data_IF_265772822240
#
_entry.id   IF_265772822240
#
_cell.length_a   1.000
_cell.length_b   1.000
_cell.length_c   1.000
_cell.angle_alpha   90.00
_cell.angle_beta   90.00
_cell.angle_gamma   90.00
#
_symmetry.space_group_name_H-M   'P 1'
#
loop_
_entity.id
_entity.type
_entity.pdbx_description
1 polymer ?
#
# COMPACT_ATOMS: atom_id res chain seq x y z
N UNK A 1 39.88 13.96 16.61
CA UNK A 1 39.35 13.25 16.93
C UNK A 1 38.71 12.76 15.42
N UNK A 2 38.34 12.19 14.68
CA UNK A 2 37.52 11.60 13.25
C UNK A 2 36.33 11.74 13.73
N UNK A 3 35.47 11.95 13.35
CA UNK A 3 33.61 11.68 13.30
C UNK A 3 33.47 10.69 12.44
N UNK A 4 33.01 9.76 13.28
CA UNK A 4 32.51 8.51 12.65
C UNK A 4 31.23 8.41 12.07
N UNK A 5 31.06 9.07 10.98
CA UNK A 5 29.80 8.82 10.40
C UNK A 5 29.38 7.68 10.14
N UNK A 6 28.17 7.51 10.95
CA UNK A 6 27.37 5.78 10.62
C UNK A 6 26.71 5.91 9.45
N UNK A 7 27.00 4.88 8.26
CA UNK A 7 25.97 5.04 7.00
C UNK A 7 24.75 5.31 7.19
N UNK A 8 24.17 6.01 6.98
CA UNK A 8 22.42 5.89 7.12
C UNK A 8 22.06 4.76 6.51
N UNK A 9 20.95 3.25 7.32
CA UNK A 9 20.77 2.58 7.04
C UNK A 9 20.05 2.79 5.72
N UNK A 10 20.26 2.30 4.53
CA UNK A 10 19.89 2.12 3.19
C UNK A 10 18.67 1.41 3.53
N UNK A 11 17.24 1.84 3.12
CA UNK A 11 16.55 1.33 3.43
C UNK A 11 16.08 0.77 2.49
N UNK A 12 16.45 -0.45 2.45
CA UNK A 12 15.88 -1.27 1.47
C UNK A 12 14.73 -2.11 0.79
N UNK A 13 13.81 -1.34 1.62
CA UNK A 13 12.57 -1.33 1.53
C UNK A 13 12.26 -0.88 0.00
N UNK A 14 11.39 -1.84 -0.70
CA UNK A 14 10.91 -1.81 -2.41
C UNK A 14 9.88 -0.33 -1.85
N UNK A 15 10.90 0.87 -2.57
CA UNK A 15 10.01 2.16 -2.67
C UNK A 15 8.88 1.52 -3.32
N UNK A 16 7.59 1.82 -3.62
CA UNK A 16 6.73 2.04 -4.28
C UNK A 16 6.56 3.27 -5.03
N UNK A 17 7.58 4.25 -5.21
CA UNK A 17 7.69 5.39 -6.19
C UNK A 17 7.73 6.69 -5.26
N UNK A 18 8.20 7.99 -6.26
CA UNK A 18 8.39 8.83 -5.70
C UNK A 18 6.69 9.64 -5.58
N UNK A 19 5.75 9.44 -6.28
CA UNK A 19 4.71 10.17 -6.67
C UNK A 19 3.31 9.63 -6.48
N UNK A 20 1.97 9.62 -5.83
CA UNK A 20 0.83 8.61 -6.28
C UNK A 20 0.96 8.01 -6.97
N UNK A 21 1.04 8.48 -8.48
CA UNK A 21 1.06 7.63 -9.12
C UNK A 21 1.84 6.14 -9.13
N UNK A 22 2.89 6.13 -9.46
CA UNK A 22 4.02 5.74 -9.30
C UNK A 22 3.27 4.14 -8.52
N UNK A 23 2.96 5.24 -7.08
CA UNK A 23 2.64 3.87 -5.93
C UNK A 23 1.65 3.59 -6.24
N UNK A 24 0.69 3.70 -6.90
CA UNK A 24 -0.64 3.35 -7.30
C UNK A 24 -0.59 2.46 -8.15
N UNK A 25 0.13 2.73 -9.17
CA UNK A 25 0.93 1.40 -10.29
C UNK A 25 1.57 0.56 -10.00
N UNK A 26 2.49 0.65 -9.15
CA UNK A 26 3.64 -0.61 -8.38
C UNK A 26 2.61 -1.59 -7.55
N UNK A 27 1.63 -1.01 -6.60
CA UNK A 27 0.62 -1.26 -5.97
C UNK A 27 -0.07 -2.57 -6.97
N UNK A 28 -0.58 -1.97 -7.53
CA UNK A 28 -1.22 -2.70 -8.73
C UNK A 28 -0.82 -4.04 -9.35
N UNK A 29 0.28 -3.74 -9.60
CA UNK A 29 1.76 -5.10 -10.12
C UNK A 29 1.61 -5.87 -9.03
N UNK A 30 1.80 -5.36 -7.82
CA UNK A 30 2.25 -6.64 -6.76
C UNK A 30 0.90 -7.69 -6.27
N UNK A 31 -0.11 -7.97 -7.50
CA UNK A 31 -0.99 -8.35 -6.74
C UNK A 31 -0.30 -9.94 -6.91
N UNK A 32 -0.44 -10.68 -5.55
CA UNK A 32 -0.38 -12.44 -5.56
C UNK A 32 0.80 -12.87 -6.20
N UNK A 33 1.48 -12.54 -5.93
CA UNK A 33 3.01 -13.33 -5.74
C UNK A 33 3.48 -13.46 -4.42
N UNK A 34 3.01 -14.98 -4.38
CA UNK A 34 3.21 -15.49 -2.37
C UNK A 34 3.00 -15.00 -1.37
N UNK A 35 2.65 -13.69 -1.16
CA UNK A 35 2.47 -12.94 -0.06
C UNK A 35 1.24 -11.68 -0.62
N UNK A 36 -0.26 -11.70 -0.12
CA UNK A 36 -1.25 -10.91 -0.61
C UNK A 36 -0.54 -9.80 -0.27
N UNK A 37 -0.67 -8.55 -1.08
CA UNK A 37 -0.54 -7.05 -0.96
C UNK A 37 -1.18 -6.00 -0.62
N UNK A 38 -1.66 -5.16 0.81
CA UNK A 38 -2.79 -4.98 1.19
C UNK A 38 -2.91 -3.21 0.80
N UNK A 39 -3.82 -2.82 0.92
CA UNK A 39 -3.59 -0.88 1.34
C UNK A 39 -4.56 -0.56 2.15
N UNK A 40 -4.21 -0.03 3.10
CA UNK A 40 -4.66 0.10 4.33
C UNK A 40 -5.71 1.89 4.45
N UNK A 41 -6.25 2.47 3.87
CA UNK A 41 -6.66 3.73 3.80
C UNK A 41 -7.31 4.13 5.27
N UNK A 42 -6.99 5.11 5.56
CA UNK A 42 -7.46 5.91 7.29
C UNK A 42 -9.01 6.10 7.11
N UNK A 43 -9.46 5.66 8.04
CA UNK A 43 -11.35 5.37 8.13
C UNK A 43 -11.91 4.84 6.70
N UNK A 44 -11.52 3.81 5.90
CA UNK A 44 -11.76 3.29 5.31
C UNK A 44 -11.86 1.82 5.32
N UNK A 45 -10.76 1.43 5.63
CA UNK A 45 -10.03 -0.16 6.29
C UNK A 45 -9.31 -0.21 5.01
N UNK A 46 -9.38 -1.78 4.93
CA UNK A 46 -8.54 -2.81 3.92
C UNK A 46 -8.53 -2.75 2.33
N UNK A 47 -7.96 -2.88 1.62
CA UNK A 47 -8.14 -2.99 -0.01
C UNK A 47 -6.92 -4.15 -0.76
N UNK A 48 -7.64 -4.80 -1.43
CA UNK A 48 -6.13 -5.31 -2.21
C UNK A 48 -6.59 -5.27 -3.79
N UNK A 49 -5.35 -5.73 -4.79
CA UNK A 49 -6.22 -5.73 -5.81
C UNK A 49 -5.70 -7.30 -6.53
N UNK A 50 -7.04 -7.30 -6.89
CA UNK A 50 -7.20 -8.81 -7.13
C UNK A 50 -7.03 -9.11 -9.00
N UNK A 51 -7.18 -10.13 -9.85
CA UNK A 51 -6.47 -10.07 -10.61
C UNK A 51 -7.53 -9.26 -11.93
N UNK A 52 -7.35 -9.05 -12.89
CA UNK A 52 -8.14 -8.27 -14.13
C UNK A 52 -8.28 -6.42 -13.29
N UNK A 53 -7.01 -6.29 -12.77
CA UNK A 53 -6.85 -4.97 -12.32
C UNK A 53 -7.68 -4.04 -11.53
N UNK A 54 -8.93 -5.29 -10.95
CA UNK A 54 -9.73 -4.74 -9.69
C UNK A 54 -9.83 -4.51 -8.25
N UNK A 55 -9.79 -3.04 -7.79
CA UNK A 55 -9.45 -3.03 -6.68
C UNK A 55 -10.87 -3.51 -5.63
N UNK A 56 -10.21 -4.19 -4.88
CA UNK A 56 -11.40 -5.06 -3.78
C UNK A 56 -11.86 -4.80 -2.48
N UNK A 57 -12.08 -4.27 -2.03
CA UNK A 57 -12.51 -4.14 -0.35
C UNK A 57 -12.11 -5.25 0.53
N UNK A 58 -11.69 -5.45 1.60
CA UNK A 58 -11.31 -6.62 2.04
C UNK A 58 -12.53 -6.64 3.50
N UNK A 59 -13.14 -7.45 3.32
CA UNK A 59 -14.47 -7.54 4.69
C UNK A 59 -13.96 -8.30 5.72
N UNK A 60 -12.81 -9.75 5.27
CA UNK A 60 -12.43 -10.47 6.01
C UNK A 60 -11.13 -11.19 5.77
N UNK A 61 -10.25 -12.32 6.36
CA UNK A 61 -9.16 -12.36 5.87
C UNK A 61 -9.36 -13.24 4.89
N UNK A 62 -11.02 -13.70 4.83
CA UNK A 62 -11.48 -14.90 3.66
C UNK A 62 -12.44 -14.42 2.46
N UNK A 63 -12.83 -13.36 2.71
CA UNK A 63 -13.60 -12.48 1.77
C UNK A 63 -13.32 -10.75 1.23
N UNK A 64 -13.37 -10.63 0.27
CA UNK A 64 -13.58 -9.65 -0.40
C UNK A 64 -14.62 -9.20 -1.37
N UNK A 65 -14.78 -7.73 -1.64
CA UNK A 65 -15.46 -7.46 -2.79
C UNK A 65 -15.00 -6.60 -3.40
N UNK A 66 -15.69 -6.18 -4.79
CA UNK A 66 -15.53 -5.11 -5.40
C UNK A 66 -15.46 -3.81 -4.75
N UNK A 67 -14.75 -3.22 -5.08
CA UNK A 67 -14.92 -1.77 -4.41
C UNK A 67 -15.87 -0.96 -5.17
N UNK A 68 -16.47 0.14 -4.65
CA UNK A 68 -17.57 0.74 -5.36
C UNK A 68 -16.66 1.96 -6.02
N UNK A 69 -16.72 2.68 -7.29
CA UNK A 69 -15.81 3.67 -7.82
C UNK A 69 -15.44 4.98 -6.50
N UNK A 70 -16.73 5.42 -5.40
CA UNK A 70 -16.52 6.40 -4.79
C UNK A 70 -15.41 5.96 -3.89
N UNK A 71 -15.14 4.35 -3.28
CA UNK A 71 -14.22 3.88 -2.67
C UNK A 71 -12.82 4.07 -2.91
N UNK A 72 -12.86 3.39 -4.87
CA UNK A 72 -11.54 3.86 -5.56
C UNK A 72 -10.96 5.12 -5.39
N UNK A 73 -11.77 6.19 -5.72
CA UNK A 73 -11.58 7.41 -5.98
C UNK A 73 -11.15 7.82 -4.15
N UNK A 74 -11.72 7.93 -2.95
CA UNK A 74 -11.33 7.97 -1.70
C UNK A 74 -9.95 7.38 -1.07
N UNK A 75 -9.62 5.84 -1.84
CA UNK A 75 -8.32 4.95 -1.57
C UNK A 75 -7.14 5.78 -2.18
N UNK A 76 -7.46 6.67 -3.43
CA UNK A 76 -6.63 7.48 -3.80
C UNK A 76 -6.34 8.69 -3.50
N UNK A 77 -7.24 9.35 -3.00
CA UNK A 77 -7.25 10.89 -1.87
C UNK A 77 -6.40 9.89 -0.94
N UNK A 78 -6.63 9.33 -0.30
CA UNK A 78 -5.64 8.59 0.82
C UNK A 78 -4.28 8.39 0.54
N UNK A 79 -4.17 7.90 -1.03
CA UNK A 79 -2.65 8.14 -1.48
C UNK A 79 -2.15 9.40 -1.80
N UNK A 80 -2.75 10.52 -1.66
CA UNK A 80 -2.45 11.54 -2.17
C UNK A 80 -2.12 12.57 -0.79
N UNK A 81 -2.66 12.09 -0.02
CA UNK A 81 -2.58 12.88 1.01
C UNK A 81 -1.63 12.44 2.22
N UNK A 82 -1.35 11.14 1.52
CA UNK A 82 -0.39 9.73 2.69
C UNK A 82 -0.68 9.39 3.70
N UNK A 83 -2.65 8.98 3.72
CA UNK A 83 -3.00 8.72 4.78
C UNK A 83 -3.18 7.34 4.38
N UNK A 84 -2.74 6.84 3.23
CA UNK A 84 -2.94 5.27 2.76
C UNK A 84 -1.33 4.27 2.89
N UNK A 85 -1.36 3.45 4.12
CA UNK A 85 -0.39 2.66 4.01
C UNK A 85 -0.70 0.96 3.08
N UNK A 86 0.49 0.66 2.40
CA UNK A 86 0.45 -0.37 1.69
C UNK A 86 1.74 -1.50 2.43
N UNK A 87 0.86 -3.09 2.43
CA UNK A 87 1.55 -3.58 2.52
C UNK A 87 1.97 -5.20 2.79
N UNK A 88 2.46 -5.87 2.71
CA UNK A 88 2.65 -7.33 2.51
C UNK A 88 1.82 -7.98 3.96
N UNK A 89 1.05 -9.16 4.01
CA UNK A 89 0.51 -10.22 4.50
C UNK A 89 0.57 -11.37 4.67
N UNK A 90 0.46 -12.41 5.42
CA UNK A 90 0.31 -13.71 5.42
C UNK A 90 -1.44 -14.17 5.11
N UNK A 91 -1.90 -14.81 4.41
CA UNK A 91 -3.14 -15.38 4.77
C UNK A 91 -3.10 -16.66 5.00
N UNK A 92 -4.21 -17.12 6.17
CA UNK A 92 -4.11 -18.37 6.15
C UNK A 92 -4.86 -18.45 7.33
N UNK A 93 -5.93 -19.64 7.57
CA UNK A 93 -6.47 -19.98 8.85
C UNK A 93 -5.62 -20.14 9.94
N UNK A 94 -5.83 -19.61 11.17
CA UNK A 94 -4.62 -19.49 12.07
C UNK A 94 -3.26 -19.19 11.88
N UNK A 95 -3.14 -17.92 10.86
CA UNK A 95 -2.07 -16.84 10.44
C UNK A 95 -2.20 -15.90 10.87
N UNK A 96 -1.19 -15.06 11.59
CA UNK A 96 -1.57 -13.84 12.10
C UNK A 96 -1.87 -12.11 10.47
N UNK A 97 -2.96 -11.76 11.12
CA UNK A 97 -3.49 -10.59 9.62
C UNK A 97 -2.21 -9.48 10.03
N UNK A 98 -1.29 -9.50 10.96
CA UNK A 98 -0.35 -7.78 11.04
C UNK A 98 0.58 -8.22 9.57
N UNK A 99 1.02 -6.75 9.34
CA UNK A 99 1.72 -6.77 8.49
C UNK A 99 3.42 -7.52 8.74
N UNK A 100 3.54 -8.03 7.49
CA UNK A 100 5.17 -8.83 7.21
C UNK A 100 5.95 -7.68 6.98
N UNK A 101 5.80 -7.15 5.74
CA UNK A 101 6.59 -5.54 5.12
C UNK A 101 5.63 -4.72 4.66
N UNK A 102 6.13 -3.29 4.97
CA UNK A 102 5.30 -2.41 4.88
C UNK A 102 6.83 -1.83 3.38
N UNK A 103 5.40 -1.59 3.01
CA UNK A 103 6.25 -1.11 1.02
C UNK A 103 5.96 0.52 1.63
N UNK A 104 5.00 0.90 1.72
CA UNK A 104 4.58 2.05 1.68
C UNK A 104 3.66 2.93 3.38
N UNK A 105 4.27 3.87 3.81
CA UNK A 105 4.04 4.06 5.03
C UNK A 105 3.25 5.34 5.20
N UNK A 106 2.09 4.70 6.04
CA UNK A 106 1.06 6.52 6.34
C UNK A 106 1.65 7.11 6.77
N UNK A 107 2.44 8.26 6.48
CA UNK A 107 3.22 9.18 6.36
C UNK A 107 2.65 10.50 7.01
N UNK A 108 1.65 10.78 6.49
CA UNK A 108 0.17 12.07 6.45
C UNK A 108 1.08 13.06 6.26
N UNK A 109 1.87 13.51 4.91
CA UNK A 109 2.73 13.64 4.42
C UNK A 109 1.65 13.90 3.05
N UNK A 110 1.58 14.79 2.38
CA UNK A 110 0.93 14.88 0.51
C UNK A 110 1.88 14.24 0.09
N UNK A 111 1.89 13.67 -1.12
CA UNK A 111 2.49 12.86 -2.20
C UNK A 111 2.20 13.54 -3.35
N UNK A 112 3.44 14.23 -4.31
CA UNK A 112 3.28 14.60 -5.59
C UNK A 112 2.39 13.15 -6.61
N UNK A 113 0.75 14.22 -7.28
CA UNK A 113 0.09 13.34 -7.54
C UNK A 113 0.98 12.86 -9.02
N UNK A 114 1.68 13.51 -9.72
CA UNK A 114 2.51 12.59 -11.33
C UNK A 114 1.63 12.75 -12.23
N UNK A 115 0.68 13.25 -12.18
CA UNK A 115 -0.30 13.36 -13.42
C UNK A 115 0.39 14.65 -13.97
N UNK A 116 1.04 14.71 -15.26
CA UNK A 116 1.05 15.10 -15.98
C UNK A 116 -0.04 16.48 -16.10
N UNK A 117 -0.09 18.17 -16.17
CA UNK A 117 -0.83 18.57 -15.97
C UNK A 117 -1.76 19.12 -17.15
#
# INVERSE_FOLDING_TARGET
MMAVTKPARVDTRPSLGSTALEAWRKWRTLSWQGLPTYGNALGLGEFTWMPGDQLHKVLTVFLTRQATQSEVDEVWDCMLSGALRIYTRRNGVGVSSLPVTILHEMTGNPLPTGIPE
#
